data_IF_840177902379
#
_entry.id   IF_840177902379
#
_cell.length_a   1.000
_cell.length_b   1.000
_cell.length_c   1.000
_cell.angle_alpha   90.00
_cell.angle_beta   90.00
_cell.angle_gamma   90.00
#
_symmetry.space_group_name_H-M   'P 1'
#
loop_
_entity.id
_entity.type
_entity.pdbx_description
1 polymer ?
#
# COMPACT_ATOMS: atom_id res chain seq x y z
N UNK A 1 2.35 -48.84 -37.80
CA UNK A 1 3.62 -48.28 -37.64
C UNK A 1 3.85 -48.14 -36.41
N UNK A 2 3.50 -49.13 -35.22
CA UNK A 2 5.50 -49.72 -35.55
C UNK A 2 6.40 -48.55 -35.02
N UNK A 3 7.08 -48.74 -33.40
CA UNK A 3 7.82 -50.18 -32.97
C UNK A 3 7.78 -50.36 -31.25
N UNK A 4 8.02 -51.27 -30.67
CA UNK A 4 8.25 -51.75 -29.45
C UNK A 4 9.77 -51.83 -30.20
N UNK A 5 10.93 -51.83 -29.04
CA UNK A 5 12.08 -52.13 -28.46
C UNK A 5 12.03 -52.98 -27.17
N UNK A 6 11.92 -54.17 -27.44
CA UNK A 6 12.26 -55.26 -26.36
C UNK A 6 14.02 -55.15 -26.46
N UNK A 7 14.75 -55.45 -25.54
CA UNK A 7 15.78 -56.48 -25.79
C UNK A 7 16.57 -56.06 -24.31
N UNK A 8 16.61 -56.67 -23.92
CA UNK A 8 17.62 -57.88 -23.35
C UNK A 8 18.74 -57.64 -23.89
N UNK A 9 19.66 -57.63 -22.39
CA UNK A 9 21.07 -58.49 -22.38
C UNK A 9 21.31 -58.95 -21.02
N UNK A 10 21.49 -60.08 -20.86
CA UNK A 10 21.87 -61.25 -20.18
C UNK A 10 23.58 -61.23 -20.29
N UNK A 11 23.71 -61.83 -18.97
CA UNK A 11 25.64 -62.17 -18.99
C UNK A 11 25.20 -62.11 -17.13
N UNK A 12 25.72 -62.82 -16.78
CA UNK A 12 26.34 -64.33 -16.32
C UNK A 12 27.89 -64.34 -15.90
N UNK A 13 27.11 -65.32 -14.63
CA UNK A 13 28.73 -65.73 -13.76
C UNK A 13 29.46 -65.21 -12.90
N UNK A 14 29.64 -65.38 -11.69
CA UNK A 14 30.33 -66.12 -10.52
C UNK A 14 29.62 -66.40 -9.69
N UNK A 15 29.46 -67.23 -8.93
CA UNK A 15 29.85 -68.40 -8.10
C UNK A 15 30.84 -68.06 -7.33
N UNK A 16 30.48 -68.31 -5.81
CA UNK A 16 31.28 -67.80 -5.09
C UNK A 16 30.60 -68.41 -3.26
N UNK A 17 30.07 -69.11 -3.01
CA UNK A 17 29.93 -69.94 -2.08
C UNK A 17 30.71 -69.28 -0.80
N UNK A 18 30.84 -68.54 0.06
CA UNK A 18 31.44 -68.26 1.24
C UNK A 18 30.29 -67.90 2.65
N UNK A 19 30.15 -68.51 3.11
CA UNK A 19 29.23 -68.42 4.78
C UNK A 19 28.33 -67.87 4.63
N UNK A 20 27.25 -68.66 5.54
CA UNK A 20 26.32 -67.80 6.71
C UNK A 20 27.45 -66.92 7.49
N UNK A 21 26.40 -65.83 6.87
CA UNK A 21 26.30 -64.55 7.99
C UNK A 21 24.44 -64.70 8.68
N UNK A 22 24.73 -64.91 9.67
CA UNK A 22 23.70 -64.86 10.46
C UNK A 22 22.69 -63.58 10.33
N UNK A 23 21.38 -64.35 10.25
CA UNK A 23 20.27 -63.06 10.16
C UNK A 23 20.17 -62.17 11.34
N UNK A 24 20.77 -60.89 11.04
CA UNK A 24 20.46 -59.89 11.94
C UNK A 24 19.58 -59.25 11.97
N UNK A 25 18.30 -60.00 12.19
CA UNK A 25 17.06 -59.04 12.45
C UNK A 25 17.23 -58.30 13.17
N UNK A 26 17.33 -57.04 12.64
CA UNK A 26 16.87 -55.23 12.81
C UNK A 26 15.99 -55.22 13.52
N UNK A 27 15.45 -55.91 14.61
CA UNK A 27 14.20 -55.47 15.69
C UNK A 27 13.69 -53.89 15.31
N UNK A 28 12.50 -53.53 14.51
CA UNK A 28 12.34 -52.00 14.98
C UNK A 28 12.34 -51.88 16.21
N UNK A 29 13.17 -50.96 16.81
CA UNK A 29 12.83 -50.25 17.60
C UNK A 29 11.36 -49.49 17.64
N UNK A 30 10.07 -50.06 17.82
CA UNK A 30 9.28 -49.44 17.80
C UNK A 30 8.69 -48.30 19.03
N UNK A 31 9.23 -47.49 19.36
CA UNK A 31 9.43 -46.37 20.61
C UNK A 31 7.79 -46.09 20.03
N UNK A 32 6.53 -46.34 20.66
CA UNK A 32 5.42 -46.04 20.41
C UNK A 32 5.08 -45.54 22.04
N UNK A 33 6.26 -44.49 22.09
CA UNK A 33 5.90 -43.37 22.96
C UNK A 33 4.41 -42.53 22.59
N UNK A 34 3.75 -42.71 23.55
CA UNK A 34 2.28 -41.89 23.67
C UNK A 34 3.37 -40.51 24.05
N UNK A 35 2.69 -39.39 23.47
CA UNK A 35 2.78 -38.11 24.19
C UNK A 35 1.81 -38.28 25.48
N UNK A 36 2.88 -37.63 26.70
CA UNK A 36 1.97 -37.55 27.77
C UNK A 36 1.22 -36.25 27.99
N UNK A 37 -0.39 -36.53 28.55
CA UNK A 37 -0.84 -35.07 29.07
C UNK A 37 -0.05 -33.65 29.37
N UNK A 38 0.85 -34.17 30.12
CA UNK A 38 1.68 -33.11 30.91
C UNK A 38 2.70 -32.11 29.45
N UNK A 39 2.93 -33.18 29.04
CA UNK A 39 3.46 -32.53 27.88
C UNK A 39 3.05 -31.43 26.70
N UNK A 40 2.09 -31.99 26.32
CA UNK A 40 0.72 -31.38 25.61
C UNK A 40 -0.28 -29.92 26.63
N UNK A 41 -0.26 -30.22 27.92
CA UNK A 41 -0.71 -28.95 28.59
C UNK A 41 0.63 -28.01 28.83
N UNK A 42 1.72 -28.37 28.97
CA UNK A 42 2.79 -26.88 28.93
C UNK A 42 2.65 -26.76 27.89
N UNK A 43 2.72 -27.22 26.16
CA UNK A 43 2.80 -26.64 25.30
C UNK A 43 1.60 -25.42 24.53
N UNK A 44 0.31 -25.87 25.31
CA UNK A 44 -0.81 -24.95 25.08
C UNK A 44 -0.82 -23.88 26.07
N UNK A 45 -0.17 -24.01 27.12
CA UNK A 45 0.29 -22.93 28.28
C UNK A 45 0.77 -21.39 27.47
N UNK A 46 2.03 -22.58 26.68
CA UNK A 46 2.83 -21.15 26.41
C UNK A 46 1.98 -21.28 25.25
N UNK A 47 1.56 -21.57 24.23
CA UNK A 47 1.21 -21.17 23.34
C UNK A 47 -0.22 -19.87 23.84
N UNK A 48 -1.01 -20.03 24.43
CA UNK A 48 -1.79 -19.54 25.63
C UNK A 48 -0.97 -17.57 25.98
N UNK A 49 0.27 -18.07 26.48
CA UNK A 49 0.97 -16.63 26.44
C UNK A 49 1.52 -16.54 25.07
N UNK A 50 1.96 -16.73 24.39
CA UNK A 50 2.43 -16.34 23.27
C UNK A 50 1.22 -15.59 22.11
N UNK A 51 -0.01 -16.21 22.18
CA UNK A 51 -0.90 -15.33 21.64
C UNK A 51 -1.28 -13.90 21.68
N UNK A 52 -1.14 -13.76 23.34
CA UNK A 52 -1.43 -12.28 23.72
C UNK A 52 -0.16 -11.04 23.47
N UNK A 53 1.19 -12.17 22.82
CA UNK A 53 1.92 -10.83 22.59
C UNK A 53 1.89 -10.23 21.60
N UNK A 54 1.38 -11.53 20.33
CA UNK A 54 1.39 -11.33 19.02
C UNK A 54 0.34 -10.36 18.75
N UNK A 55 0.40 -8.88 19.26
CA UNK A 55 -0.22 -7.79 18.66
C UNK A 55 0.42 -7.42 17.58
N UNK A 56 0.32 -7.52 16.15
CA UNK A 56 0.93 -6.25 15.12
C UNK A 56 0.75 -4.87 15.52
N UNK A 57 1.53 -4.01 16.12
CA UNK A 57 1.63 -2.96 15.70
C UNK A 57 2.10 -2.11 14.93
N UNK A 58 1.33 -1.84 13.85
CA UNK A 58 1.28 -1.11 12.26
C UNK A 58 0.56 -0.02 12.43
N UNK A 59 -0.11 0.46 13.27
CA UNK A 59 -0.96 1.77 13.79
C UNK A 59 -0.10 3.51 13.37
N UNK A 60 0.97 3.00 13.82
CA UNK A 60 1.70 4.59 14.13
C UNK A 60 2.61 5.17 12.47
N UNK A 61 3.00 4.05 11.86
CA UNK A 61 3.97 4.95 11.05
C UNK A 61 3.22 5.48 9.51
N UNK A 62 1.55 4.81 9.51
CA UNK A 62 1.23 5.71 8.59
C UNK A 62 0.97 7.11 8.72
N UNK A 63 0.82 7.59 9.86
CA UNK A 63 -0.01 9.06 9.14
C UNK A 63 1.10 10.40 9.16
N UNK A 64 2.26 10.35 9.75
CA UNK A 64 3.45 11.20 9.11
C UNK A 64 3.41 10.99 7.58
N UNK A 65 3.66 9.81 7.03
CA UNK A 65 3.72 9.64 5.99
C UNK A 65 2.18 9.79 5.10
N UNK A 66 1.06 9.75 5.36
CA UNK A 66 -0.18 10.43 5.19
C UNK A 66 0.25 12.13 5.40
N UNK A 67 0.77 12.80 5.86
CA UNK A 67 0.79 14.18 5.72
C UNK A 67 1.67 14.59 4.86
N UNK A 68 2.61 13.53 4.86
CA UNK A 68 3.93 14.03 3.70
C UNK A 68 3.70 14.05 2.53
N UNK A 69 2.69 12.77 1.90
CA UNK A 69 2.10 12.18 1.26
C UNK A 69 0.97 13.79 0.72
N UNK A 70 0.21 14.47 1.66
CA UNK A 70 -1.11 15.08 1.22
C UNK A 70 -0.34 16.70 0.82
N UNK A 71 0.71 17.16 1.93
CA UNK A 71 1.66 18.29 1.13
C UNK A 71 2.49 17.95 0.00
N UNK A 72 2.83 17.02 -0.38
CA UNK A 72 3.35 16.67 -2.02
C UNK A 72 1.85 17.01 -2.42
N UNK A 73 1.08 16.31 -2.41
CA UNK A 73 -0.18 16.47 -3.35
C UNK A 73 -0.56 17.98 -3.62
N UNK A 74 -0.89 18.91 -2.39
CA UNK A 74 -1.10 19.87 -2.22
C UNK A 74 -0.02 21.15 -3.54
N UNK A 75 1.28 20.42 -3.46
CA UNK A 75 2.27 21.23 -3.90
C UNK A 75 2.02 20.84 -5.71
N UNK A 76 1.77 19.73 -5.80
CA UNK A 76 1.48 19.11 -6.95
C UNK A 76 0.18 19.78 -7.52
N UNK A 77 -0.63 20.42 -7.19
CA UNK A 77 -2.11 20.72 -7.38
C UNK A 77 -1.66 22.18 -7.69
N UNK A 78 -0.70 22.78 -6.79
CA UNK A 78 -0.62 24.18 -7.00
C UNK A 78 0.27 24.51 -8.41
N UNK A 79 1.37 23.62 -8.67
CA UNK A 79 1.90 23.78 -9.89
C UNK A 79 0.84 23.72 -10.99
N UNK A 80 0.32 22.88 -10.99
CA UNK A 80 -1.09 23.12 -12.40
C UNK A 80 -1.70 24.12 -12.08
N UNK A 81 -2.43 24.57 -11.07
CA UNK A 81 -2.66 25.93 -10.75
C UNK A 81 -1.83 27.09 -11.23
N UNK A 82 -1.09 26.75 -11.20
CA UNK A 82 -0.08 28.23 -11.45
C UNK A 82 0.27 27.71 -13.20
N UNK A 83 0.33 26.95 -13.89
CA UNK A 83 0.65 26.66 -14.97
C UNK A 83 -0.98 26.73 -15.86
N UNK A 84 -1.91 26.68 -15.30
CA UNK A 84 -3.30 26.61 -15.41
C UNK A 84 -3.26 28.35 -16.16
N UNK A 85 -2.83 29.30 -15.04
CA UNK A 85 -3.07 30.48 -14.78
C UNK A 85 -1.97 31.05 -16.15
N UNK A 86 -0.59 30.34 -16.31
CA UNK A 86 0.41 30.85 -17.21
C UNK A 86 -0.63 30.80 -18.51
N UNK A 87 -0.97 29.76 -18.65
CA UNK A 87 -1.93 29.55 -20.13
C UNK A 87 -3.33 30.55 -20.30
N UNK A 88 -3.90 30.59 -19.37
CA UNK A 88 -5.38 31.36 -19.35
C UNK A 88 -5.04 32.79 -19.30
N UNK A 89 -4.16 33.29 -18.28
CA UNK A 89 -4.12 34.32 -17.55
C UNK A 89 -5.19 34.51 -15.88
N UNK A 90 -5.81 33.91 -16.28
CA UNK A 90 -6.11 33.55 -14.73
C UNK A 90 -6.30 32.14 -14.29
N UNK A 91 -6.67 32.10 -12.95
CA UNK A 91 -7.31 30.66 -11.88
C UNK A 91 -7.94 30.45 -12.33
N UNK A 92 -9.09 29.24 -11.97
CA UNK A 92 -10.39 28.83 -12.16
C UNK A 92 -10.86 29.35 -10.60
N UNK A 93 -12.09 29.73 -10.72
CA UNK A 93 -12.69 29.77 -10.17
C UNK A 93 -13.33 28.63 -8.84
N UNK A 94 -13.68 29.16 -7.97
CA UNK A 94 -13.91 28.28 -6.58
C UNK A 94 -15.50 27.42 -7.29
N UNK A 95 -16.43 27.62 -8.07
CA UNK A 95 -17.58 26.94 -8.92
C UNK A 95 -16.90 25.41 -9.80
N UNK A 96 -15.71 26.11 -10.42
CA UNK A 96 -15.15 25.42 -11.20
C UNK A 96 -14.40 24.58 -10.56
N UNK A 97 -13.64 24.68 -9.62
CA UNK A 97 -13.03 24.29 -8.50
C UNK A 97 -11.54 23.59 -9.35
N UNK A 98 -10.93 22.69 -8.81
CA UNK A 98 -9.88 21.61 -9.32
C UNK A 98 -10.19 20.89 -9.98
N UNK A 99 -11.24 20.77 -10.52
CA UNK A 99 -12.16 20.20 -11.82
C UNK A 99 -11.52 20.66 -13.16
N UNK A 100 -11.15 22.17 -13.48
CA UNK A 100 -10.93 22.56 -14.57
C UNK A 100 -10.01 22.05 -14.52
N UNK A 101 -8.59 21.86 -14.03
CA UNK A 101 -7.44 20.81 -13.93
C UNK A 101 -7.50 20.15 -14.75
N UNK A 102 -8.63 19.71 -14.94
CA UNK A 102 -8.53 17.63 -15.83
C UNK A 102 -9.54 18.08 -16.77
N UNK A 103 -10.69 18.63 -16.93
CA UNK A 103 -11.21 18.81 -18.08
C UNK A 103 -11.36 20.60 -18.15
N UNK A 104 -11.61 20.94 -19.66
CA UNK A 104 -12.28 22.23 -19.99
C UNK A 104 -13.41 22.53 -19.27
N UNK A 105 -12.94 23.69 -18.36
CA UNK A 105 -14.39 24.22 -17.53
C UNK A 105 -15.42 24.66 -19.05
N UNK A 106 -16.59 24.57 -18.87
CA UNK A 106 -17.72 24.85 -19.59
C UNK A 106 -18.35 26.01 -19.06
N UNK A 107 -18.22 26.44 -18.20
CA UNK A 107 -18.62 27.54 -17.41
C UNK A 107 -18.07 28.51 -16.57
N UNK A 108 -18.55 29.56 -16.76
CA UNK A 108 -17.28 31.05 -15.53
C UNK A 108 -16.46 31.40 -16.74
N UNK A 109 -15.26 32.35 -16.01
CA UNK A 109 -14.35 32.91 -16.94
C UNK A 109 -13.64 31.43 -18.27
N UNK A 110 -13.89 32.13 -19.28
CA UNK A 110 -13.07 31.14 -20.51
C UNK A 110 -11.82 31.07 -20.10
N UNK A 111 -11.32 29.84 -20.86
CA UNK A 111 -9.80 29.36 -20.34
C UNK A 111 -9.85 29.29 -22.09
N UNK A 112 -8.81 29.89 -22.61
CA UNK A 112 -8.61 30.21 -24.68
C UNK A 112 -7.52 29.57 -24.41
N UNK A 113 -6.76 29.15 -23.68
CA UNK A 113 -5.13 28.10 -24.07
C UNK A 113 -5.31 27.14 -23.55
N UNK A 114 -6.78 26.77 -22.51
CA UNK A 114 -6.54 25.47 -22.14
C UNK A 114 -5.65 23.86 -22.42
N UNK A 115 -4.96 24.02 -21.91
CA UNK A 115 -4.03 22.67 -22.65
C UNK A 115 -4.88 21.49 -22.69
N UNK A 116 -4.88 21.01 -24.17
CA UNK A 116 -5.16 19.64 -24.42
C UNK A 116 -4.98 18.11 -23.61
N UNK A 117 -5.36 17.93 -22.58
CA UNK A 117 -5.36 16.65 -21.88
C UNK A 117 -5.06 17.23 -20.84
N UNK A 118 -5.87 18.17 -19.74
CA UNK A 118 -5.68 18.65 -19.12
C UNK A 118 -4.12 19.25 -18.32
N UNK A 119 -4.16 19.54 -17.03
CA UNK A 119 -2.80 19.98 -16.35
C UNK A 119 -2.94 19.02 -15.40
N UNK A 120 -3.51 18.23 -14.62
CA UNK A 120 -3.52 16.84 -13.98
C UNK A 120 -4.12 15.96 -14.19
N UNK A 121 -3.75 14.40 -14.40
CA UNK A 121 -4.41 13.23 -14.67
C UNK A 121 -5.76 13.29 -14.14
N UNK A 122 -5.83 13.20 -13.24
CA UNK A 122 -6.99 13.02 -12.34
C UNK A 122 -7.56 14.08 -11.13
N UNK A 123 -8.13 14.26 -10.87
CA UNK A 123 -8.33 15.42 -9.53
C UNK A 123 -7.84 14.23 -8.32
N UNK A 124 -7.13 14.63 -7.54
CA UNK A 124 -6.76 13.91 -6.57
C UNK A 124 -7.39 13.60 -5.16
N UNK A 125 -7.45 12.64 -4.53
CA UNK A 125 -7.91 12.53 -3.60
C UNK A 125 -7.24 12.47 -2.09
N UNK A 126 -7.08 13.46 -1.04
CA UNK A 126 -6.19 13.08 -0.01
C UNK A 126 -6.09 12.00 0.50
N UNK A 127 -5.03 11.71 1.55
CA UNK A 127 -4.07 9.98 2.00
C UNK A 127 -5.41 9.71 3.09
N UNK A 128 -6.32 10.44 3.38
CA UNK A 128 -7.40 9.89 4.35
C UNK A 128 -8.63 9.38 3.21
N UNK A 129 -9.24 9.89 2.02
CA UNK A 129 -9.84 9.54 1.60
C UNK A 129 -10.62 10.37 1.11
N UNK A 130 -10.84 11.65 1.40
CA UNK A 130 -11.40 13.34 1.54
C UNK A 130 -11.01 14.05 0.12
N UNK A 131 -11.77 14.58 -0.08
CA UNK A 131 -11.58 15.78 -1.06
C UNK A 131 -10.43 16.91 -0.84
N UNK A 132 -9.68 17.22 -1.56
CA UNK A 132 -8.94 18.89 -1.47
C UNK A 132 -10.44 19.46 -1.54
N UNK A 133 -10.28 20.70 -0.78
CA UNK A 133 -10.87 21.79 -0.66
C UNK A 133 -9.83 22.66 -1.34
N UNK A 134 -10.74 23.59 -2.57
CA UNK A 134 -10.03 24.87 -3.34
C UNK A 134 -10.74 25.88 -2.96
N UNK A 135 -10.64 27.11 -2.65
CA UNK A 135 -11.09 28.25 -2.51
C UNK A 135 -10.36 29.67 -2.79
N UNK A 136 -11.09 30.26 -4.00
CA UNK A 136 -10.52 31.51 -4.49
C UNK A 136 -11.35 32.74 -4.22
N UNK A 137 -10.71 34.03 -3.55
CA UNK A 137 -9.40 34.30 -3.08
C UNK A 137 -8.98 33.36 -2.13
N UNK A 138 -7.74 33.31 -1.60
CA UNK A 138 -7.88 32.59 -0.22
C UNK A 138 -7.98 33.51 0.88
N UNK A 139 -9.00 32.82 2.21
CA UNK A 139 -9.09 33.33 3.11
C UNK A 139 -7.65 33.97 4.08
N UNK A 140 -6.46 33.77 3.52
CA UNK A 140 -5.24 34.41 4.61
C UNK A 140 -4.53 35.26 3.07
N UNK A 141 -5.52 36.00 2.24
CA UNK A 141 -5.07 37.20 1.44
C UNK A 141 -4.01 36.70 0.13
N UNK A 142 -3.87 34.79 0.45
CA UNK A 142 -3.09 34.64 -1.32
C UNK A 142 -4.44 34.59 -2.21
N UNK A 143 -3.98 34.22 -3.64
CA UNK A 143 -4.88 33.86 -4.69
C UNK A 143 -5.61 33.09 -4.90
N UNK A 144 -5.07 32.05 -4.15
CA UNK A 144 -5.77 30.94 -3.77
C UNK A 144 -5.63 29.82 -2.67
N UNK A 145 -6.10 29.06 -2.06
CA UNK A 145 -5.72 28.00 -1.09
C UNK A 145 -6.20 26.66 -1.49
N UNK A 146 -5.96 25.61 -1.10
CA UNK A 146 -5.71 24.45 -0.85
C UNK A 146 -5.83 23.65 0.52
N UNK A 147 -6.46 23.09 0.80
CA UNK A 147 -6.94 22.89 1.85
C UNK A 147 -7.01 21.07 1.97
N UNK A 148 -6.44 20.34 3.02
CA UNK A 148 -6.87 18.62 3.18
C UNK A 148 -7.13 18.64 4.52
N UNK A 149 -8.39 18.10 4.98
CA UNK A 149 -8.92 18.41 6.38
C UNK A 149 -8.84 17.22 7.53
N UNK A 150 -7.24 16.72 6.87
CA UNK A 150 -6.57 15.57 7.92
C UNK A 150 -7.64 14.23 8.02
N UNK A 151 -7.36 13.59 8.97
CA UNK A 151 -8.07 12.15 9.63
C UNK A 151 -9.78 12.80 9.76
N UNK A 152 -9.79 13.12 10.46
CA UNK A 152 -11.57 13.44 10.69
C UNK A 152 -12.09 14.46 10.02
N UNK A 153 -11.56 14.50 8.87
CA UNK A 153 -12.53 15.58 7.30
C UNK A 153 -13.13 16.85 7.91
N UNK A 154 -12.98 17.33 8.62
CA UNK A 154 -13.45 18.56 9.28
C UNK A 154 -12.60 19.59 9.44
N UNK A 155 -13.00 20.80 8.95
CA UNK A 155 -12.21 22.11 9.49
C UNK A 155 -11.58 22.23 10.52
N UNK A 156 -10.58 22.18 10.81
CA UNK A 156 -9.74 22.71 12.45
C UNK A 156 -9.04 21.39 12.70
N UNK A 157 -9.08 20.91 14.25
CA UNK A 157 -8.53 19.94 14.57
C UNK A 157 -7.02 20.00 15.12
N UNK A 158 -6.42 18.89 15.74
CA UNK A 158 -5.12 19.18 16.11
C UNK A 158 -4.68 17.75 16.51
N UNK A 159 -2.84 18.30 16.02
CA UNK A 159 -2.45 17.36 16.20
C UNK A 159 -2.41 16.22 14.97
N UNK A 160 -2.86 14.74 14.71
CA UNK A 160 -3.36 13.85 13.67
C UNK A 160 -4.28 14.30 12.53
N UNK A 161 -5.48 15.30 13.70
CA UNK A 161 -6.87 15.73 12.67
C UNK A 161 -6.47 17.39 12.21
N UNK A 162 -5.10 17.63 12.77
CA UNK A 162 -4.52 19.12 12.02
C UNK A 162 -4.79 18.82 10.70
N UNK A 163 -5.87 20.10 10.21
CA UNK A 163 -6.07 20.86 8.56
C UNK A 163 -4.18 20.50 8.18
N UNK A 164 -3.94 20.76 6.43
CA UNK A 164 -3.40 20.91 5.78
C UNK A 164 -3.18 21.73 5.02
N UNK A 165 -2.82 22.73 4.84
CA UNK A 165 -2.69 24.55 4.37
C UNK A 165 -2.34 24.76 3.45
N UNK A 166 -2.71 25.01 1.99
CA UNK A 166 -1.21 25.41 1.02
C UNK A 166 -0.42 26.54 1.60
N UNK A 167 -0.53 27.38 2.07
CA UNK A 167 -0.35 28.31 2.69
C UNK A 167 0.96 28.08 3.30
N UNK A 168 1.19 26.88 4.42
CA UNK A 168 1.55 26.74 5.42
C UNK A 168 2.38 24.85 5.25
N UNK A 169 2.68 24.77 3.74
CA UNK A 169 3.17 23.13 3.89
C UNK A 169 4.28 23.04 4.56
N UNK A 170 5.40 24.20 5.37
CA UNK A 170 6.76 24.05 5.75
C UNK A 170 7.02 24.38 7.35
N UNK A 171 6.28 24.71 7.67
CA UNK A 171 5.81 25.38 9.09
C UNK A 171 5.39 24.07 10.30
N UNK A 172 4.56 23.31 9.97
CA UNK A 172 3.90 22.22 10.59
C UNK A 172 4.59 21.08 11.07
#
# INVERSE_FOLDING_TARGET
MGWRHDLNSSGSRRTGTVTDFCGIQLKRLSSCGGFSFIEVMIVVVILAILATLLIPRVMGRTEDAKRAAAKAQISNIDSALQLYKLDNGNIPTTEQGLKALVERPASGPAAPNWKAGGYLPKVPVDPWGGPYKYTTPSTQGGEFEIVSFGADGVPGGEGKNADIVSWDLDRN
#
